data_IF_027212865962
#
_entry.id   IF_027212865962
#
_cell.length_a   1.000
_cell.length_b   1.000
_cell.length_c   1.000
_cell.angle_alpha   90.00
_cell.angle_beta   90.00
_cell.angle_gamma   90.00
#
_symmetry.space_group_name_H-M   'P 1'
#
loop_
_entity.id
_entity.type
_entity.pdbx_description
1 polymer ?
#
# COMPACT_ATOMS: atom_id res chain seq x y z
N UNK A 1 -1.49 2.21 5.79
CA UNK A 1 -2.17 2.99 5.18
C UNK A 1 -1.55 4.14 4.59
N UNK A 2 -1.80 4.46 3.05
CA UNK A 2 -0.77 5.68 2.92
C UNK A 2 -1.21 7.00 3.01
N UNK A 3 -0.48 7.79 3.13
CA UNK A 3 -0.94 9.59 3.71
C UNK A 3 0.47 10.11 3.44
N UNK A 4 -0.44 11.28 2.86
CA UNK A 4 0.92 12.40 2.89
C UNK A 4 1.39 13.01 3.88
N UNK A 5 2.37 14.10 4.26
CA UNK A 5 2.59 14.85 5.44
C UNK A 5 1.61 15.81 6.27
N UNK A 6 0.70 16.13 5.35
CA UNK A 6 -0.02 17.35 5.69
C UNK A 6 -1.07 16.37 6.95
N UNK A 7 -1.96 14.76 6.44
CA UNK A 7 -2.87 14.52 7.07
C UNK A 7 -2.17 13.45 8.09
N UNK A 8 -0.47 12.99 7.98
CA UNK A 8 0.35 12.19 9.09
C UNK A 8 -0.19 12.64 10.25
N UNK A 9 -0.06 13.13 10.87
CA UNK A 9 -0.60 13.34 12.22
C UNK A 9 -2.16 12.80 12.68
N UNK A 10 -3.53 13.47 11.72
CA UNK A 10 -4.82 12.81 11.81
C UNK A 10 -4.79 11.31 11.35
N UNK A 11 -3.53 11.09 10.77
CA UNK A 11 -3.61 9.34 10.48
C UNK A 11 -3.31 8.57 11.55
N UNK A 12 -2.15 9.24 11.68
CA UNK A 12 -1.64 8.21 13.58
C UNK A 12 -2.31 8.65 14.59
N UNK A 13 -3.10 9.65 14.75
CA UNK A 13 -3.98 10.00 15.91
C UNK A 13 -5.66 8.60 15.69
N UNK A 14 -6.42 9.06 14.28
CA UNK A 14 -6.96 8.01 14.11
C UNK A 14 -6.83 6.52 14.39
N UNK A 15 -5.38 6.07 13.96
CA UNK A 15 -5.59 4.77 13.90
C UNK A 15 -5.20 4.33 15.25
N UNK A 16 -4.92 5.19 16.66
CA UNK A 16 -4.54 4.82 17.82
C UNK A 16 -6.22 4.60 18.49
N UNK A 17 -6.94 6.02 18.03
CA UNK A 17 -8.50 5.98 18.72
C UNK A 17 -9.27 4.65 18.06
N UNK A 18 -8.88 4.62 17.36
CA UNK A 18 -9.33 2.74 16.52
C UNK A 18 -8.95 1.82 17.66
N UNK A 19 -7.91 1.74 18.40
CA UNK A 19 -7.38 0.96 19.66
C UNK A 19 -6.51 0.04 18.92
N UNK A 20 -6.01 0.34 17.83
CA UNK A 20 -4.57 0.15 17.18
C UNK A 20 -3.15 0.33 17.91
N UNK A 21 -2.81 -0.26 17.89
CA UNK A 21 -1.39 -0.05 18.30
C UNK A 21 -0.50 0.88 17.11
N UNK A 22 0.10 1.80 17.14
CA UNK A 22 0.94 2.79 15.85
C UNK A 22 2.27 1.89 16.19
N UNK A 23 2.95 1.52 15.44
CA UNK A 23 4.70 0.58 15.23
C UNK A 23 5.23 1.57 14.70
N UNK A 24 4.98 2.36 13.92
CA UNK A 24 5.61 3.08 13.05
C UNK A 24 5.35 3.80 11.82
N UNK A 25 6.46 4.29 11.19
CA UNK A 25 5.71 4.84 9.74
C UNK A 25 6.83 4.71 8.87
N UNK A 26 6.54 3.83 7.77
CA UNK A 26 7.37 3.79 6.11
C UNK A 26 7.46 4.90 5.54
N UNK A 27 8.53 5.13 4.63
CA UNK A 27 8.67 6.18 3.77
C UNK A 27 8.77 5.26 2.10
N UNK A 28 7.56 6.06 1.32
CA UNK A 28 7.94 6.14 -0.42
C UNK A 28 8.23 7.10 -0.34
N UNK A 29 9.75 6.79 -1.14
CA UNK A 29 10.45 7.79 -1.86
C UNK A 29 10.02 7.59 -3.64
N UNK A 30 9.18 9.12 -4.12
CA UNK A 30 8.71 8.75 -5.46
C UNK A 30 10.34 8.77 -6.45
N UNK A 31 10.81 9.26 -5.33
CA UNK A 31 12.81 9.97 -6.68
C UNK A 31 12.42 10.81 -7.27
N UNK A 32 10.78 11.49 -8.06
CA UNK A 32 10.81 12.26 -8.72
C UNK A 32 9.47 13.46 -8.35
N UNK A 33 10.34 14.39 -8.05
CA UNK A 33 8.53 15.26 -7.88
C UNK A 33 9.05 16.69 -8.50
N UNK A 34 8.07 17.14 -8.72
CA UNK A 34 8.12 18.81 -9.41
C UNK A 34 9.21 19.91 -8.54
N UNK A 35 10.51 20.39 -9.13
CA UNK A 35 11.17 20.99 -8.12
C UNK A 35 10.24 22.14 -8.27
N UNK A 36 10.61 22.85 -6.63
CA UNK A 36 10.16 24.19 -5.92
C UNK A 36 11.40 24.90 -5.70
N UNK A 37 11.71 26.33 -6.55
CA UNK A 37 12.25 27.45 -5.99
C UNK A 37 12.45 27.36 -4.54
N UNK A 38 13.13 27.27 -3.67
CA UNK A 38 13.35 27.82 -2.31
C UNK A 38 12.49 26.35 -1.33
N UNK A 39 11.93 25.53 -1.61
CA UNK A 39 11.17 24.68 -0.65
C UNK A 39 12.15 22.92 -1.01
N UNK A 40 11.96 22.49 0.32
CA UNK A 40 12.26 20.99 -0.13
C UNK A 40 11.41 20.47 -0.97
N UNK A 41 11.66 19.31 -1.64
CA UNK A 41 10.83 18.79 -2.75
C UNK A 41 9.92 17.83 -1.80
N UNK A 42 8.40 17.52 -2.11
CA UNK A 42 7.47 16.63 -2.08
C UNK A 42 7.58 15.47 -2.69
N UNK A 43 8.61 14.90 -2.39
CA UNK A 43 8.86 13.60 -3.18
C UNK A 43 8.39 12.12 -2.28
N UNK A 44 7.88 12.10 -1.20
CA UNK A 44 7.74 11.86 -0.07
C UNK A 44 6.45 11.17 0.20
N UNK A 45 5.48 9.93 0.21
CA UNK A 45 4.67 9.55 1.01
C UNK A 45 4.89 8.64 1.96
N UNK A 46 3.88 8.81 3.13
CA UNK A 46 4.05 7.97 3.98
C UNK A 46 3.76 7.11 4.25
N UNK A 47 3.56 5.79 5.04
CA UNK A 47 3.04 4.88 4.88
C UNK A 47 3.04 4.16 6.64
N UNK A 48 2.04 4.83 7.42
CA UNK A 48 1.49 4.70 8.85
C UNK A 48 0.60 2.97 8.90
N UNK A 49 1.26 2.48 9.81
CA UNK A 49 1.33 0.88 10.10
C UNK A 49 1.38 0.33 11.87
N UNK A 50 0.52 0.09 11.77
CA UNK A 50 0.37 -0.51 13.46
C UNK A 50 0.28 -2.08 13.45
N UNK A 51 -0.39 -2.38 14.28
CA UNK A 51 -1.02 -3.85 15.09
C UNK A 51 -2.24 -3.57 15.77
N UNK A 52 -2.99 -4.49 15.65
CA UNK A 52 -4.40 -4.89 16.31
C UNK A 52 -3.69 -5.76 17.49
N UNK A 53 -3.46 -5.61 18.90
CA UNK A 53 -3.12 -6.27 19.76
C UNK A 53 -1.31 -6.02 19.64
N UNK A 54 -0.69 -7.45 20.31
CA UNK A 54 0.28 -8.08 20.49
C UNK A 54 1.60 -8.27 18.99
N UNK A 55 2.76 -7.82 18.71
CA UNK A 55 3.23 -8.25 17.74
C UNK A 55 4.65 -8.85 18.40
N UNK A 56 4.74 -10.13 18.06
CA UNK A 56 5.43 -11.09 18.10
C UNK A 56 7.30 -10.80 17.61
N UNK A 57 8.17 -10.75 18.37
CA UNK A 57 9.56 -10.55 17.58
C UNK A 57 9.82 -11.82 16.34
N UNK A 58 9.01 -12.85 17.13
CA UNK A 58 9.25 -14.45 16.14
C UNK A 58 8.52 -14.78 15.11
N UNK A 59 7.59 -13.75 14.87
CA UNK A 59 6.93 -13.68 13.47
C UNK A 59 7.62 -13.87 12.33
N UNK A 60 6.83 -15.18 11.39
CA UNK A 60 7.71 -15.37 10.17
C UNK A 60 7.35 -14.52 8.84
N UNK A 61 7.94 -13.44 9.34
CA UNK A 61 7.88 -12.48 8.16
C UNK A 61 9.18 -11.63 8.04
N UNK A 62 9.89 -11.31 7.09
CA UNK A 62 11.09 -10.74 6.38
C UNK A 62 10.91 -8.94 7.38
N UNK A 63 12.25 -8.83 7.94
CA UNK A 63 12.70 -7.47 8.18
C UNK A 63 11.92 -6.61 6.89
N UNK A 64 11.13 -6.16 6.72
CA UNK A 64 10.81 -5.30 5.66
C UNK A 64 12.04 -3.41 5.74
N UNK A 65 12.19 -2.91 4.80
CA UNK A 65 12.99 -1.97 4.74
C UNK A 65 11.83 -0.63 5.39
N UNK A 66 12.14 0.32 6.17
CA UNK A 66 11.62 1.47 6.63
C UNK A 66 11.61 2.73 5.45
N UNK A 67 12.20 2.55 4.05
CA UNK A 67 12.19 3.13 2.97
C UNK A 67 12.31 2.36 1.79
N UNK A 68 10.93 2.75 0.83
CA UNK A 68 11.26 2.39 -0.80
C UNK A 68 11.04 3.13 -1.79
N UNK A 69 11.97 3.06 -2.46
CA UNK A 69 11.91 3.80 -3.65
C UNK A 69 11.86 2.97 -4.99
N UNK A 70 10.33 3.61 -5.32
CA UNK A 70 9.83 3.13 -6.32
C UNK A 70 8.95 4.70 -7.34
N UNK A 71 9.08 5.02 -8.38
CA UNK A 71 8.53 5.51 -9.49
C UNK A 71 7.35 5.45 -9.21
N UNK A 72 6.59 6.28 -9.68
CA UNK A 72 5.53 6.72 -10.11
C UNK A 72 4.65 5.73 -11.00
N UNK A 73 3.90 5.24 -11.19
CA UNK A 73 3.36 4.63 -12.29
C UNK A 73 2.99 5.14 -13.74
N UNK A 74 3.50 4.87 -14.79
CA UNK A 74 2.93 6.04 -16.08
C UNK A 74 1.77 5.84 -16.27
N UNK A 75 1.12 4.43 -16.82
CA UNK A 75 -0.04 4.25 -17.51
C UNK A 75 -0.94 4.23 -16.35
N UNK A 76 -1.32 5.09 -15.47
CA UNK A 76 -2.44 4.52 -14.37
C UNK A 76 -3.98 4.54 -14.98
N UNK A 77 -4.68 3.66 -14.52
CA UNK A 77 -5.28 3.18 -14.24
C UNK A 77 -6.55 4.28 -13.68
N UNK A 78 -5.88 4.70 -12.47
CA UNK A 78 -6.51 5.52 -11.07
C UNK A 78 -5.41 6.37 -10.53
N UNK A 79 -5.77 7.82 -10.75
CA UNK A 79 -5.33 9.01 -10.56
C UNK A 79 -4.05 8.34 -8.75
N UNK A 80 -4.34 7.93 -8.07
CA UNK A 80 -3.84 7.44 -6.66
C UNK A 80 -3.41 6.16 -6.88
N UNK A 81 -3.45 4.95 -8.13
CA UNK A 81 -3.26 4.36 -8.42
C UNK A 81 -0.73 3.96 -7.63
N UNK A 82 -0.55 3.22 -6.56
CA UNK A 82 0.44 3.12 -6.45
C UNK A 82 1.02 1.95 -7.10
N UNK A 83 2.17 2.25 -7.61
CA UNK A 83 3.36 1.46 -7.89
C UNK A 83 3.04 -0.32 -7.66
N UNK A 84 3.00 -1.45 -8.52
CA UNK A 84 2.91 -3.00 -8.37
C UNK A 84 4.28 -2.96 -7.64
N UNK A 85 5.42 -3.05 -7.76
CA UNK A 85 6.41 -3.61 -7.02
C UNK A 85 6.71 -2.59 -5.54
N UNK A 86 5.92 -1.63 -5.68
CA UNK A 86 5.91 -0.63 -3.87
C UNK A 86 4.86 -1.80 -2.91
N UNK A 87 3.79 -2.32 -4.14
CA UNK A 87 2.95 -2.86 -2.93
C UNK A 87 3.02 -4.66 -2.57
N UNK A 88 3.55 -5.07 -3.90
CA UNK A 88 4.46 -6.45 -3.81
C UNK A 88 5.56 -6.53 -2.63
N UNK A 89 6.14 -5.20 -2.21
CA UNK A 89 7.13 -5.20 -0.89
C UNK A 89 6.19 -5.15 0.06
N UNK A 90 5.28 -4.67 0.21
CA UNK A 90 4.50 -4.06 1.43
C UNK A 90 3.79 -5.04 1.97
N UNK A 91 2.85 -5.82 1.18
CA UNK A 91 2.37 -6.58 1.69
C UNK A 91 2.58 -8.15 2.30
N UNK A 92 3.92 -8.25 2.02
CA UNK A 92 5.09 -9.14 2.76
C UNK A 92 5.13 -9.04 4.01
N UNK A 93 4.63 -7.73 4.86
CA UNK A 93 4.21 -7.68 5.91
C UNK A 93 3.46 -8.91 6.78
N UNK A 94 2.53 -9.43 5.83
CA UNK A 94 1.23 -10.69 6.24
C UNK A 94 2.44 -11.51 6.25
N UNK A 95 1.90 -12.11 7.61
CA UNK A 95 2.62 -13.58 7.49
C UNK A 95 1.36 -14.63 6.34
N UNK A 96 2.55 -15.74 6.36
CA UNK A 96 2.12 -16.59 5.36
C UNK A 96 1.11 -17.43 5.54
N UNK A 97 0.11 -17.12 3.95
CA UNK A 97 -1.03 -17.94 4.04
C UNK A 97 -2.25 -16.46 4.78
N UNK A 98 -1.68 -15.43 5.33
CA UNK A 98 -2.64 -14.50 5.54
C UNK A 98 -3.25 -14.13 4.36
N UNK A 99 -4.64 -13.33 5.26
CA UNK A 99 -5.32 -12.49 4.17
C UNK A 99 -5.15 -11.35 4.21
N UNK A 100 -5.59 -10.30 3.00
CA UNK A 100 -5.01 -9.52 3.34
C UNK A 100 -6.46 -8.32 2.73
N UNK A 101 -7.04 -7.46 3.25
CA UNK A 101 -8.39 -6.63 2.90
C UNK A 101 -7.77 -5.24 2.76
N UNK A 102 -8.06 -4.98 1.32
CA UNK A 102 -8.17 -3.54 0.98
C UNK A 102 -9.44 -2.44 0.90
N UNK A 103 -10.43 -1.96 1.70
CA UNK A 103 -11.68 -1.24 2.09
C UNK A 103 -11.66 -0.35 0.54
N UNK A 104 -10.59 0.38 0.41
CA UNK A 104 -10.20 1.21 -0.27
C UNK A 104 -9.79 0.41 -2.14
N UNK A 105 -10.23 -0.05 -2.57
CA UNK A 105 -9.16 -1.14 -3.56
C UNK A 105 -8.60 -0.61 -4.64
N UNK A 106 -9.66 0.52 -5.58
CA UNK A 106 -9.37 1.46 -5.87
C UNK A 106 -9.33 0.96 -7.67
N UNK A 107 -7.81 0.79 -8.50
CA UNK A 107 -8.00 0.38 -9.43
C UNK A 107 -7.02 -1.79 -8.91
N UNK A 108 -7.01 -1.16 -7.71
CA UNK A 108 -7.03 -3.51 -7.55
C UNK A 108 -5.59 -3.64 -7.27
N UNK A 109 -4.30 -3.02 -7.10
CA UNK A 109 -2.88 -2.71 -6.98
C UNK A 109 -2.97 -3.82 -6.14
N UNK A 110 -3.28 -3.28 -4.64
CA UNK A 110 -3.07 -3.98 -3.75
C UNK A 110 -3.95 -5.91 -3.74
N UNK A 111 -4.46 -5.78 -4.06
CA UNK A 111 -5.29 -7.39 -4.24
C UNK A 111 -4.37 -8.06 -5.52
N UNK A 112 -3.91 -7.56 -6.10
CA UNK A 112 -3.26 -7.82 -7.40
C UNK A 112 -1.50 -8.14 -6.85
N UNK A 113 -0.93 -7.69 -5.95
CA UNK A 113 -0.13 -7.42 -5.38
C UNK A 113 0.31 -8.78 -4.38
N UNK A 114 -0.90 -9.02 -3.62
CA UNK A 114 -1.03 -10.03 -2.63
C UNK A 114 -1.06 -10.98 -3.42
N UNK A 115 -1.81 -11.67 -4.89
CA UNK A 115 -2.15 -12.50 -4.87
C UNK A 115 -0.54 -13.01 -5.49
N UNK A 116 0.03 -12.24 -6.28
CA UNK A 116 1.33 -12.60 -6.73
C UNK A 116 2.34 -12.71 -5.85
N UNK A 117 2.27 -12.32 -4.72
CA UNK A 117 2.59 -12.94 -3.45
C UNK A 117 2.14 -13.84 -2.81
N UNK A 118 1.03 -14.47 -3.18
CA UNK A 118 0.85 -16.11 -2.35
C UNK A 118 -0.21 -15.64 -1.40
N UNK A 119 -0.51 -14.63 -1.28
CA UNK A 119 -1.94 -14.44 -0.44
C UNK A 119 -2.78 -13.82 -0.73
N UNK A 120 -4.34 -14.78 0.08
CA UNK A 120 -5.74 -14.01 -0.41
C UNK A 120 -5.92 -12.65 -0.48
N UNK A 121 -6.93 -12.64 -0.56
CA UNK A 121 -7.20 -11.10 -1.23
C UNK A 121 -8.52 -10.73 -0.58
N UNK A 122 -9.20 -10.00 -0.26
CA UNK A 122 -10.25 -9.10 0.00
C UNK A 122 -10.05 -7.72 -0.81
N UNK A 123 -10.57 -6.91 -2.32
CA UNK A 123 -10.69 -5.64 -1.67
C UNK A 123 -12.03 -5.47 -2.14
N UNK A 124 -12.42 -3.75 -1.66
CA UNK A 124 -14.22 -3.19 -1.18
C UNK A 124 -13.66 -1.95 -2.33
N UNK A 125 -14.43 -1.80 -3.00
CA UNK A 125 -15.04 -0.28 -3.91
C UNK A 125 -15.89 -0.50 -3.77
N UNK A 126 -16.09 1.34 -3.59
CA UNK A 126 -17.87 1.74 -4.06
C UNK A 126 -17.74 2.49 -5.40
N UNK A 127 -17.16 2.26 -6.20
CA UNK A 127 -17.40 2.73 -7.51
C UNK A 127 -17.39 1.40 -8.42
N UNK A 128 -18.85 1.20 -8.65
CA UNK A 128 -18.87 0.30 -9.78
C UNK A 128 -17.95 -0.49 -10.84
N UNK A 129 -17.73 0.91 -11.66
CA UNK A 129 -17.25 0.84 -12.84
C UNK A 129 -15.23 0.30 -12.08
N UNK A 130 -14.82 1.39 -11.25
CA UNK A 130 -13.67 0.91 -10.80
C UNK A 130 -13.35 -0.32 -10.18
N UNK A 131 -14.31 -0.77 -9.64
CA UNK A 131 -14.80 -2.42 -9.12
C UNK A 131 -14.31 -3.28 -10.15
N UNK A 132 -15.01 -2.90 -11.23
CA UNK A 132 -15.24 -4.22 -13.01
C UNK A 132 -13.49 -3.64 -13.07
N UNK A 133 -13.21 -2.52 -13.66
CA UNK A 133 -11.87 -2.37 -14.13
C UNK A 133 -10.91 -3.13 -13.08
N UNK A 134 -10.89 -3.13 -11.65
CA UNK A 134 -9.59 -3.22 -11.22
C UNK A 134 -9.85 -5.31 -11.53
N UNK A 135 -10.81 -5.79 -11.24
CA UNK A 135 -11.14 -7.42 -11.77
C UNK A 135 -10.64 -7.59 -12.96
N UNK A 136 -11.08 -6.92 -14.02
CA UNK A 136 -10.29 -6.89 -15.57
C UNK A 136 -9.06 -6.88 -15.47
N UNK A 137 -8.16 -5.91 -14.61
CA UNK A 137 -6.96 -6.31 -14.91
C UNK A 137 -5.95 -7.39 -14.00
N UNK A 138 -6.62 -7.68 -12.46
CA UNK A 138 -6.17 -8.51 -12.04
C UNK A 138 -6.52 -9.85 -12.85
N UNK A 139 -7.65 -10.28 -13.42
CA UNK A 139 -7.64 -11.38 -13.99
C UNK A 139 -6.85 -11.06 -15.85
N UNK A 140 -6.31 -10.51 -15.81
CA UNK A 140 -5.35 -10.16 -17.25
C UNK A 140 -3.88 -10.54 -16.83
N UNK A 141 -3.75 -9.33 -15.84
CA UNK A 141 -2.26 -9.78 -15.15
C UNK A 141 -1.92 -11.16 -14.81
N UNK A 142 -2.63 -11.68 -14.24
CA UNK A 142 -2.50 -13.06 -13.55
C UNK A 142 -2.40 -13.96 -14.49
N UNK A 143 -2.97 -14.03 -15.96
CA UNK A 143 -3.06 -14.88 -17.08
C UNK A 143 -1.98 -14.88 -17.83
N UNK A 144 -1.21 -13.72 -17.94
CA UNK A 144 -0.07 -13.44 -18.12
C UNK A 144 1.64 -14.05 -17.38
N UNK A 145 1.04 -13.93 -16.10
CA UNK A 145 2.03 -14.82 -15.07
C UNK A 145 2.21 -15.94 -14.79
N UNK A 146 1.29 -16.76 -15.41
CA UNK A 146 1.09 -18.37 -15.17
C UNK A 146 1.44 -18.83 -16.75
#
# INVERSE_FOLDING_TARGET
MFIDWRQLPAATDALQWAGWIWRGTAVWDKGNSRPQKGRFRQQAEYIVWGSNGDMPINRPVPCLPGVFKYGNPQNRIHLTEKPLPLMRDVVKITEPGGHILDPFAGSGTTILAAVLEGYTATGIEVTGEYARRARERIEQELRQAA
#
